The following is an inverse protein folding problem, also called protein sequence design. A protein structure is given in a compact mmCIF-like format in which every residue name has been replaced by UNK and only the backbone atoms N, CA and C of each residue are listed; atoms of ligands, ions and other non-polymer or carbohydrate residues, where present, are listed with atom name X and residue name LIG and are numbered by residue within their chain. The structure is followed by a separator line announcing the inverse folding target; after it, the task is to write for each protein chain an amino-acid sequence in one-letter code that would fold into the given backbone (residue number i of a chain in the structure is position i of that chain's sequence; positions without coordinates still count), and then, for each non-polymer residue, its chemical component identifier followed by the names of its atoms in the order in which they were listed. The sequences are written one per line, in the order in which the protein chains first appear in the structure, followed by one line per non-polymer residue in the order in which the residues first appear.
data_IF_137167777802
#
_entry.id   IF_137167777802
#
_cell.length_a   1.000
_cell.length_b   1.000
_cell.length_c   1.000
_cell.angle_alpha   90.00
_cell.angle_beta   90.00
_cell.angle_gamma   90.00
#
_symmetry.space_group_name_H-M   'P 1'
#
loop_
_entity.id
_entity.type
_entity.pdbx_description
1 polymer ?
#
# COMPACT_ATOMS: atom_id res chain seq x y z
N UNK A 1 14.95 21.85 8.66
CA UNK A 1 15.56 23.35 8.41
C UNK A 1 16.92 23.40 8.66
N UNK A 2 17.48 21.87 9.20
CA UNK A 2 18.70 21.87 8.72
C UNK A 2 19.61 22.24 7.28
N UNK A 3 18.63 21.53 6.54
CA UNK A 3 18.63 21.27 4.88
C UNK A 3 18.65 22.89 4.04
N UNK A 4 17.86 23.70 5.01
CA UNK A 4 17.56 25.23 4.36
C UNK A 4 18.99 25.71 5.08
N UNK A 5 19.28 25.47 6.45
CA UNK A 5 20.76 26.20 6.74
C UNK A 5 22.00 26.19 6.10
N UNK A 6 22.02 25.05 5.51
CA UNK A 6 23.39 23.74 4.72
C UNK A 6 23.11 24.67 3.38
N UNK A 7 22.32 25.01 2.35
CA UNK A 7 21.98 25.03 1.38
C UNK A 7 21.18 26.38 0.83
N UNK A 8 21.46 27.39 1.82
CA UNK A 8 20.91 28.46 1.76
C UNK A 8 19.83 29.31 1.72
N UNK A 9 19.44 30.51 1.76
CA UNK A 9 17.89 30.46 1.64
C UNK A 9 17.09 31.26 0.59
N UNK A 10 18.91 31.28 -0.64
CA UNK A 10 18.28 31.91 -2.00
C UNK A 10 17.51 30.69 -2.83
N UNK A 11 17.85 29.28 -2.46
CA UNK A 11 17.09 28.27 -3.29
C UNK A 11 15.64 28.24 -3.21
N UNK A 12 15.06 28.98 -1.79
CA UNK A 12 13.74 28.50 -1.27
C UNK A 12 12.68 30.01 -2.13
N UNK A 13 11.65 29.26 -2.82
CA UNK A 13 11.00 30.46 -3.24
C UNK A 13 10.44 31.25 -2.58
N UNK A 14 9.93 32.36 -2.78
CA UNK A 14 9.77 33.91 -1.71
C UNK A 14 8.64 33.75 -1.25
N UNK A 15 7.60 32.96 -1.27
CA UNK A 15 5.91 32.43 -1.19
C UNK A 15 6.17 31.19 -0.64
N UNK A 16 7.19 29.96 -0.43
CA UNK A 16 7.22 29.13 0.29
C UNK A 16 6.53 29.05 1.52
N UNK A 17 5.64 28.78 2.22
CA UNK A 17 5.19 28.12 3.39
C UNK A 17 5.76 27.07 3.80
N UNK A 18 6.99 26.07 3.31
CA UNK A 18 7.32 24.90 4.14
C UNK A 18 7.24 25.00 5.36
N UNK A 19 6.95 25.54 6.83
CA UNK A 19 6.87 25.42 7.65
C UNK A 19 5.50 25.18 8.01
N UNK A 20 4.05 25.99 7.39
CA UNK A 20 2.85 25.66 7.85
C UNK A 20 2.23 24.31 6.99
N UNK A 21 3.29 24.60 5.43
CA UNK A 21 2.93 22.82 4.75
C UNK A 21 3.39 21.61 6.01
N UNK A 22 4.57 21.77 6.27
CA UNK A 22 4.97 20.44 7.43
C UNK A 22 3.97 20.25 8.29
N UNK A 23 3.59 21.42 9.60
CA UNK A 23 2.80 20.95 9.80
C UNK A 23 1.11 21.01 10.15
N UNK A 24 0.51 20.96 8.65
CA UNK A 24 -0.37 20.63 8.16
C UNK A 24 -0.38 19.02 7.76
N UNK A 25 0.77 18.52 7.09
CA UNK A 25 0.86 17.34 7.22
C UNK A 25 1.10 16.63 8.53
N UNK A 26 1.54 17.51 9.26
CA UNK A 26 1.82 16.45 10.45
C UNK A 26 0.41 16.79 11.44
N UNK A 27 -0.54 17.75 11.50
CA UNK A 27 -1.63 17.88 12.23
C UNK A 27 -2.56 18.03 11.28
N UNK A 28 -2.69 17.10 10.46
CA UNK A 28 -3.99 17.41 9.03
C UNK A 28 -5.27 17.58 9.84
N UNK A 29 -6.27 18.08 9.36
CA UNK A 29 -7.43 18.22 10.09
C UNK A 29 -8.30 16.93 9.32
N UNK A 30 -8.17 15.83 10.21
CA UNK A 30 -8.99 14.25 9.73
C UNK A 30 -10.18 14.04 10.58
N UNK A 31 -11.23 13.55 10.23
CA UNK A 31 -11.84 13.05 10.88
C UNK A 31 -12.20 12.08 11.84
N UNK A 32 -12.20 12.50 13.06
CA UNK A 32 -12.07 11.51 14.25
C UNK A 32 -11.94 10.10 13.71
N UNK A 33 -11.52 9.06 13.66
CA UNK A 33 -11.75 7.69 13.15
C UNK A 33 -12.08 7.20 14.50
N UNK A 34 -12.26 6.70 15.48
CA UNK A 34 -12.63 6.70 16.91
C UNK A 34 -14.60 6.81 16.30
N UNK A 35 -14.96 7.79 16.34
CA UNK A 35 -16.20 8.23 16.18
C UNK A 35 -16.60 7.42 14.75
N UNK A 36 -16.72 6.98 13.88
CA UNK A 36 -16.37 6.63 12.61
C UNK A 36 -17.07 5.45 12.40
N UNK A 37 -18.39 4.71 12.46
CA UNK A 37 -18.75 4.03 11.95
C UNK A 37 -19.31 3.36 10.33
N UNK A 38 -18.10 2.17 9.76
CA UNK A 38 -18.63 2.10 8.62
C UNK A 38 -19.31 0.35 8.45
N UNK A 39 -20.37 0.67 8.11
CA UNK A 39 -21.56 -0.19 8.19
C UNK A 39 -21.49 -0.58 6.40
N UNK A 40 -21.72 -1.80 5.53
CA UNK A 40 -21.72 -2.03 4.43
C UNK A 40 -23.17 -2.51 4.07
N UNK A 41 -24.14 -1.79 3.73
CA UNK A 41 -25.58 -2.17 3.74
C UNK A 41 -26.19 -2.74 2.28
N UNK A 42 -27.11 -3.23 2.26
CA UNK A 42 -27.67 -3.84 1.05
C UNK A 42 -28.49 -2.37 0.23
N UNK A 43 -27.12 -2.16 -0.98
CA UNK A 43 -27.82 -1.38 -2.17
C UNK A 43 -29.38 -1.16 -2.23
N UNK A 44 -29.39 -0.23 -2.54
CA UNK A 44 -30.85 -0.38 -2.88
C UNK A 44 -30.79 -0.48 -4.54
N UNK A 45 -31.29 -1.63 -5.13
CA UNK A 45 -31.05 -1.98 -6.48
C UNK A 45 -32.25 -1.28 -7.63
N UNK A 46 -33.70 -1.01 -6.73
CA UNK A 46 -34.89 -0.54 -7.77
C UNK A 46 -34.42 1.43 -7.54
N UNK A 47 -34.10 1.60 -6.78
CA UNK A 47 -33.46 2.88 -6.64
C UNK A 47 -32.42 2.89 -7.34
N UNK A 48 -31.08 2.17 -7.53
CA UNK A 48 -30.46 2.84 -8.42
C UNK A 48 -31.01 2.36 -9.79
N UNK A 49 -31.65 1.22 -10.01
CA UNK A 49 -32.22 1.61 -11.90
C UNK A 49 -32.80 2.31 -12.11
N UNK A 50 -33.99 3.00 -11.20
CA UNK A 50 -34.70 3.90 -11.47
C UNK A 50 -34.20 5.44 -11.16
N UNK A 51 -33.18 5.39 -10.67
CA UNK A 51 -32.34 6.83 -11.07
C UNK A 51 -31.57 6.64 -12.05
N UNK A 52 -30.67 6.03 -12.38
CA UNK A 52 -29.83 5.50 -13.52
C UNK A 52 -30.43 5.32 -14.73
N UNK A 53 -31.78 4.68 -15.12
CA UNK A 53 -32.90 4.86 -16.27
C UNK A 53 -33.52 5.79 -16.25
N UNK A 54 -34.10 5.62 -15.52
CA UNK A 54 -34.66 6.80 -16.00
C UNK A 54 -34.92 8.46 -15.71
N UNK A 55 -34.01 8.87 -14.86
CA UNK A 55 -33.43 10.40 -14.34
C UNK A 55 -32.17 10.62 -15.16
N UNK A 56 -30.98 9.68 -15.68
CA UNK A 56 -30.48 9.77 -16.13
C UNK A 56 -30.08 8.83 -17.92
N UNK A 57 -31.03 7.96 -18.40
CA UNK A 57 -31.15 7.88 -19.63
C UNK A 57 -30.13 6.97 -19.92
N UNK A 58 -29.41 6.31 -18.85
CA UNK A 58 -28.46 4.91 -19.06
C UNK A 58 -29.18 3.90 -19.52
N UNK A 59 -28.35 2.78 -20.13
CA UNK A 59 -28.79 1.94 -21.20
C UNK A 59 -29.19 0.65 -20.32
N UNK A 60 -30.69 0.51 -20.31
CA UNK A 60 -31.16 -0.61 -19.40
C UNK A 60 -30.41 -1.77 -19.27
N UNK A 61 -29.99 -2.37 -19.90
CA UNK A 61 -29.55 -3.90 -20.17
C UNK A 61 -27.81 -3.88 -19.67
N UNK A 62 -27.31 -2.53 -19.85
CA UNK A 62 -26.08 -2.55 -19.07
C UNK A 62 -26.44 -2.25 -17.39
N UNK A 63 -26.71 -1.24 -17.11
CA UNK A 63 -27.77 -0.91 -15.83
C UNK A 63 -27.68 -2.49 -15.18
N UNK A 64 -28.58 -3.25 -16.00
CA UNK A 64 -29.43 -4.27 -15.19
C UNK A 64 -27.86 -5.62 -14.99
N UNK A 65 -27.15 -5.54 -15.75
CA UNK A 65 -26.20 -6.34 -15.71
C UNK A 65 -24.96 -5.61 -14.49
N UNK A 66 -24.87 -4.77 -13.98
CA UNK A 66 -23.75 -3.84 -13.15
C UNK A 66 -24.93 -4.06 -11.98
N UNK A 67 -25.92 -4.39 -11.97
CA UNK A 67 -26.49 -4.70 -10.57
C UNK A 67 -26.75 -6.16 -10.16
N UNK A 68 -26.49 -6.92 -10.99
CA UNK A 68 -25.99 -8.51 -11.03
C UNK A 68 -24.48 -8.61 -10.32
N UNK A 69 -23.61 -8.05 -11.03
CA UNK A 69 -22.38 -7.82 -10.68
C UNK A 69 -22.12 -7.84 -9.53
N UNK A 70 -22.56 -6.27 -8.81
CA UNK A 70 -22.73 -6.11 -7.38
C UNK A 70 -23.11 -6.42 -6.36
N UNK A 71 -24.25 -7.23 -6.94
CA UNK A 71 -25.12 -8.39 -6.30
C UNK A 71 -23.82 -9.62 -5.34
N UNK A 72 -22.99 -10.05 -6.48
CA UNK A 72 -22.32 -10.91 -6.39
C UNK A 72 -21.26 -10.76 -5.76
N UNK A 73 -20.45 -9.54 -6.15
CA UNK A 73 -19.30 -8.55 -5.56
C UNK A 73 -19.51 -8.17 -4.15
N UNK A 74 -20.71 -8.31 -3.08
CA UNK A 74 -20.87 -8.23 -2.08
C UNK A 74 -20.70 -9.60 -1.38
N UNK A 75 -21.44 -10.60 -1.96
CA UNK A 75 -21.14 -12.13 -1.50
C UNK A 75 -19.40 -12.49 -1.80
N UNK A 76 -18.62 -12.03 -2.51
CA UNK A 76 -17.65 -12.52 -3.00
C UNK A 76 -16.41 -11.75 -2.39
N UNK A 77 -16.51 -12.10 -0.73
CA UNK A 77 -15.74 -11.47 0.39
C UNK A 77 -14.35 -12.29 -0.04
N UNK A 78 -12.86 -11.89 -0.01
CA UNK A 78 -11.96 -12.69 -0.12
C UNK A 78 -11.40 -12.36 1.72
N UNK A 79 -10.94 -13.75 2.19
CA UNK A 79 -10.83 -14.23 3.31
C UNK A 79 -9.42 -13.56 3.37
N UNK A 80 -9.47 -12.17 5.00
CA UNK A 80 -8.54 -11.81 5.43
C UNK A 80 -7.59 -12.46 5.74
N UNK A 81 -6.22 -11.81 5.18
CA UNK A 81 -5.24 -12.29 5.35
C UNK A 81 -4.29 -12.27 6.87
N UNK A 82 -3.79 -13.31 6.94
CA UNK A 82 -3.35 -13.39 8.11
C UNK A 82 -2.42 -12.35 8.73
N UNK A 83 -1.81 -12.00 7.98
CA UNK A 83 -0.77 -10.37 8.49
C UNK A 83 -1.51 -9.37 7.99
N UNK A 84 -3.19 -8.92 7.84
CA UNK A 84 -4.00 -8.24 8.76
C UNK A 84 -4.32 -8.50 10.29
N UNK A 85 -3.74 -9.89 10.81
CA UNK A 85 -4.02 -9.89 12.64
C UNK A 85 -2.97 -9.96 12.66
N UNK A 86 -1.88 -9.89 12.92
CA UNK A 86 -0.23 -10.21 12.89
C UNK A 86 0.58 -8.33 12.52
N UNK A 87 0.91 -7.86 13.60
CA UNK A 87 1.56 -6.62 13.48
C UNK A 87 2.92 -6.96 12.73
N UNK A 88 3.16 -6.18 11.90
CA UNK A 88 4.94 -6.52 11.12
C UNK A 88 5.72 -7.03 12.10
N UNK A 89 6.12 -8.17 11.67
CA UNK A 89 7.49 -8.60 12.11
C UNK A 89 8.47 -7.82 11.99
N UNK A 90 8.70 -7.43 13.44
CA UNK A 90 10.02 -6.05 13.64
C UNK A 90 11.43 -7.08 13.13
N UNK A 91 11.47 -6.08 12.10
CA UNK A 91 13.08 -6.89 11.26
C UNK A 91 13.96 -6.14 12.28
N UNK A 92 14.66 -6.85 13.14
CA UNK A 92 15.55 -6.84 14.04
C UNK A 92 17.05 -6.78 13.49
N UNK A 93 17.16 -5.76 12.39
CA UNK A 93 18.90 -5.87 11.26
C UNK A 93 19.75 -5.55 12.27
N UNK A 94 20.61 -7.34 12.40
CA UNK A 94 21.65 -7.63 13.00
C UNK A 94 22.63 -6.17 12.76
N UNK A 95 23.69 -6.00 13.17
CA UNK A 95 24.48 -4.83 13.21
C UNK A 95 26.17 -5.13 11.95
N UNK A 96 25.72 -6.41 11.92
CA UNK A 96 26.40 -7.38 10.57
C UNK A 96 25.82 -6.81 9.59
N UNK A 97 24.61 -7.00 9.60
CA UNK A 97 23.80 -6.73 7.88
C UNK A 97 23.78 -5.27 7.68
N UNK A 98 23.67 -4.15 8.79
CA UNK A 98 23.84 -2.77 8.11
C UNK A 98 24.90 -2.72 7.71
N UNK A 99 24.45 -1.73 6.00
CA UNK A 99 25.75 -1.91 5.27
C UNK A 99 26.18 0.00 5.65
N UNK A 100 27.55 -0.60 5.69
CA UNK A 100 28.63 0.45 6.42
C UNK A 100 29.92 0.93 5.05
N UNK A 101 29.41 2.21 4.61
CA UNK A 101 30.19 2.60 3.37
C UNK A 101 31.65 2.37 3.29
N UNK A 102 32.17 2.37 4.70
CA UNK A 102 33.46 2.55 5.37
C UNK A 102 34.54 1.58 5.43
N UNK A 103 33.20 0.23 5.38
CA UNK A 103 34.02 -1.08 5.36
C UNK A 103 34.32 -1.62 4.66
N UNK A 104 35.87 -1.31 3.71
CA UNK A 104 36.05 -2.28 3.27
C UNK A 104 36.00 -4.00 3.07
N UNK A 105 35.17 -4.11 1.93
CA UNK A 105 34.23 -5.52 1.95
C UNK A 105 35.42 -6.62 1.90
N UNK A 106 36.03 -6.57 2.64
CA UNK A 106 37.20 -8.28 2.92
C UNK A 106 36.61 -9.21 2.59
N UNK A 107 35.15 -10.22 1.93
CA UNK A 107 34.47 -11.04 2.19
C UNK A 107 33.85 -11.52 0.66
N UNK A 108 34.12 -10.62 -0.26
CA UNK A 108 33.32 -11.65 -1.77
C UNK A 108 34.08 -12.52 -2.03
N UNK A 109 35.13 -13.14 -1.20
CA UNK A 109 35.55 -14.37 -2.24
C UNK A 109 35.60 -15.95 -1.31
N UNK A 110 34.60 -16.08 -0.58
CA UNK A 110 34.25 -17.26 0.20
C UNK A 110 32.71 -18.24 0.05
N UNK A 111 31.88 -17.38 -0.33
CA UNK A 111 30.56 -17.79 -0.38
C UNK A 111 30.13 -18.74 -1.29
N UNK A 112 31.24 -18.09 -3.25
CA UNK A 112 30.55 -18.71 -4.37
C UNK A 112 31.01 -19.98 -4.52
N UNK A 113 32.04 -20.40 -3.29
CA UNK A 113 32.25 -21.99 -4.15
C UNK A 113 31.44 -22.98 -3.03
N UNK A 114 30.81 -22.94 -2.09
CA UNK A 114 30.18 -24.06 -1.30
C UNK A 114 28.80 -24.04 -2.39
N UNK A 115 28.34 -23.33 -2.89
CA UNK A 115 26.77 -23.78 -3.47
C UNK A 115 26.96 -24.09 -5.06
N UNK A 116 27.85 -24.55 -5.37
CA UNK A 116 28.46 -25.21 -6.57
C UNK A 116 28.31 -26.51 -6.82
N UNK A 117 28.49 -27.21 -5.76
CA UNK A 117 28.62 -28.61 -4.93
C UNK A 117 26.95 -29.31 -4.42
N UNK A 118 25.91 -28.76 -4.59
CA UNK A 118 24.61 -29.11 -3.97
C UNK A 118 23.48 -29.35 -5.37
N UNK A 119 23.94 -28.95 -6.73
CA UNK A 119 22.37 -28.86 -7.73
C UNK A 119 23.31 -30.08 -8.42
N UNK A 120 23.56 -30.89 -8.48
CA UNK A 120 24.32 -32.00 -9.63
C UNK A 120 23.73 -33.44 -9.17
N UNK A 121 22.54 -33.56 -8.28
CA UNK A 121 21.47 -34.62 -7.73
C UNK A 121 20.17 -34.81 -7.61
N UNK A 122 19.60 -34.51 -9.37
CA UNK A 122 18.12 -34.70 -9.49
C UNK A 122 18.19 -36.62 -9.64
N UNK A 123 17.09 -37.14 -9.19
CA UNK A 123 16.64 -38.12 -9.31
C UNK A 123 15.94 -38.24 -10.87
N UNK A 124 15.88 -38.77 -11.33
CA UNK A 124 15.22 -38.91 -12.68
C UNK A 124 13.93 -39.99 -12.34
N UNK A 125 13.12 -39.66 -13.51
CA UNK A 125 11.61 -40.32 -13.09
C UNK A 125 12.11 -42.22 -13.23
N UNK A 126 10.81 -42.61 -12.77
CA UNK A 126 10.14 -43.75 -13.08
C UNK A 126 9.08 -43.87 -12.38
#
# INVERSE_FOLDING_TARGET
EKVIEELGPEKVPANFRYQAARDFFRECEAVDTSKVEFEFKEPDFDGLTSYLVDQWSFDKERVARYVERLRNAKNRTKQRPLDSFFGRAKVEIKDSDKFDPNKKRAGAKAGAALKRKAASAGPAAK
#
